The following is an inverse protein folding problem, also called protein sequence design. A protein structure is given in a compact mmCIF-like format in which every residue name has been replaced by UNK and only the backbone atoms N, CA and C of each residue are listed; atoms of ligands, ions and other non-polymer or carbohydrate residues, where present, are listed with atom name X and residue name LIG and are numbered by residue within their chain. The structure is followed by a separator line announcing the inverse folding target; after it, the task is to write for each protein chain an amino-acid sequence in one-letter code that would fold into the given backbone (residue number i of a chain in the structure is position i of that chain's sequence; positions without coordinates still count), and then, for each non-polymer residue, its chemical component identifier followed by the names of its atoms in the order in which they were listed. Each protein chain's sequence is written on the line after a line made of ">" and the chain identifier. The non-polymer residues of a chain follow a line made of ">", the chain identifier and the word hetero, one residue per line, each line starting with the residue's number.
data_IF_210894652322
#
_entry.id   IF_210894652322
#
_cell.length_a   1.000
_cell.length_b   1.000
_cell.length_c   1.000
_cell.angle_alpha   90.00
_cell.angle_beta   90.00
_cell.angle_gamma   90.00
#
_symmetry.space_group_name_H-M   'P 1'
#
loop_
_entity.id
_entity.type
_entity.pdbx_description
1 polymer ?
#
# COMPACT_ATOMS: atom_id res chain seq x y z
N UNK A 1 -17.47 30.91 -16.26
CA UNK A 1 -16.43 29.90 -16.37
C UNK A 1 -15.96 29.47 -17.22
N UNK A 2 -14.60 29.54 -18.29
CA UNK A 2 -14.26 29.52 -19.18
C UNK A 2 -14.28 27.42 -19.70
N UNK A 3 -14.81 26.72 -20.17
CA UNK A 3 -15.31 25.37 -20.50
C UNK A 3 -14.33 24.72 -21.69
N UNK A 4 -12.75 24.29 -21.32
CA UNK A 4 -11.68 24.46 -22.12
C UNK A 4 -11.42 23.50 -22.95
N UNK A 5 -12.27 22.63 -22.91
CA UNK A 5 -12.43 21.31 -24.08
C UNK A 5 -13.53 20.22 -24.77
N UNK A 6 -14.61 20.88 -23.77
CA UNK A 6 -15.97 19.82 -23.94
C UNK A 6 -15.76 18.69 -24.39
N UNK A 7 -14.79 18.03 -23.59
CA UNK A 7 -15.00 16.51 -23.57
C UNK A 7 -15.98 15.83 -22.16
N UNK A 8 -16.43 14.86 -22.26
CA UNK A 8 -17.01 13.77 -21.49
C UNK A 8 -15.89 13.73 -19.85
N UNK A 9 -16.27 14.14 -18.87
CA UNK A 9 -16.03 13.37 -17.57
C UNK A 9 -15.94 11.79 -17.05
N UNK A 10 -14.82 11.75 -16.93
CA UNK A 10 -14.56 9.95 -17.16
C UNK A 10 -14.19 10.06 -14.87
N UNK A 11 -14.48 9.26 -14.44
CA UNK A 11 -14.05 8.78 -12.92
C UNK A 11 -12.80 8.37 -13.11
N UNK A 12 -11.86 8.20 -12.22
CA UNK A 12 -10.78 7.07 -12.09
C UNK A 12 -11.03 5.73 -11.20
N UNK A 13 -12.27 5.64 -10.80
CA UNK A 13 -12.37 3.85 -10.43
C UNK A 13 -12.16 3.19 -11.34
N UNK A 14 -11.56 1.99 -11.03
CA UNK A 14 -10.99 1.12 -11.84
C UNK A 14 -11.87 -0.18 -11.81
N UNK A 15 -12.24 -1.12 -12.93
CA UNK A 15 -13.40 -2.01 -12.76
C UNK A 15 -11.97 -2.92 -12.50
N UNK A 16 -12.92 -4.32 -12.43
CA UNK A 16 -11.80 -5.51 -12.69
C UNK A 16 -10.68 -5.95 -13.76
N UNK A 17 -10.93 -5.17 -14.62
CA UNK A 17 -10.17 -5.42 -16.02
C UNK A 17 -9.49 -4.37 -16.44
N UNK A 18 -9.83 -3.24 -15.58
CA UNK A 18 -9.13 -2.24 -15.76
C UNK A 18 -7.39 -2.11 -14.96
N UNK A 19 -6.23 -1.65 -16.18
CA UNK A 19 -4.99 -1.89 -15.79
C UNK A 19 -4.91 -0.57 -14.56
N UNK A 20 -3.97 -0.93 -13.62
CA UNK A 20 -3.53 0.43 -13.15
C UNK A 20 -2.99 1.59 -13.65
N UNK A 21 -3.08 2.91 -13.13
CA UNK A 21 -2.56 4.03 -13.81
C UNK A 21 -1.02 3.95 -14.05
N UNK A 22 -0.70 4.09 -15.06
CA UNK A 22 0.54 5.02 -15.20
C UNK A 22 0.52 7.00 -15.41
N UNK A 23 1.28 7.41 -14.60
CA UNK A 23 2.39 6.94 -13.99
C UNK A 23 2.66 6.50 -12.52
N UNK A 24 1.64 6.23 -11.93
CA UNK A 24 1.19 6.18 -10.61
C UNK A 24 1.93 4.85 -10.07
N UNK A 25 1.30 3.52 -10.79
CA UNK A 25 1.98 2.07 -10.77
C UNK A 25 3.24 2.04 -10.16
N UNK A 26 4.27 2.67 -11.74
CA UNK A 26 5.32 2.50 -11.88
C UNK A 26 6.14 3.34 -10.69
N UNK A 27 5.64 4.60 -10.51
CA UNK A 27 6.37 5.06 -9.27
C UNK A 27 6.06 4.25 -7.47
N UNK A 28 4.71 3.42 -7.69
CA UNK A 28 4.54 3.04 -6.52
C UNK A 28 5.62 1.87 -6.20
N UNK A 29 5.96 0.88 -7.31
CA UNK A 29 6.85 0.12 -7.34
C UNK A 29 8.55 0.59 -6.93
N UNK A 30 8.61 1.72 -7.70
CA UNK A 30 9.95 2.39 -7.64
C UNK A 30 10.22 3.11 -6.20
N UNK A 31 8.89 3.50 -5.33
CA UNK A 31 9.17 3.94 -3.57
C UNK A 31 9.61 2.54 -2.86
N UNK A 32 8.73 1.52 -3.13
CA UNK A 32 8.50 0.08 -2.61
C UNK A 32 9.66 -0.20 -2.36
N UNK A 33 10.89 -0.47 -3.74
CA UNK A 33 11.93 -1.58 -3.69
C UNK A 33 13.30 -0.40 -2.80
N UNK A 34 12.70 0.79 -2.87
CA UNK A 34 13.93 2.01 -2.32
C UNK A 34 13.66 2.10 -0.70
N UNK A 35 12.44 1.71 -0.20
CA UNK A 35 12.08 2.04 0.65
C UNK A 35 13.04 0.96 1.74
N UNK A 36 13.55 1.14 2.91
CA UNK A 36 13.74 0.17 4.29
C UNK A 36 12.21 -0.16 5.19
N UNK A 37 11.59 0.54 5.10
CA UNK A 37 10.46 0.00 5.60
C UNK A 37 9.28 -0.09 4.86
N UNK A 38 8.39 -1.29 5.05
CA UNK A 38 6.83 -0.78 3.90
C UNK A 38 6.13 -1.36 5.33
N UNK A 39 5.25 -0.57 5.65
CA UNK A 39 3.78 -0.27 6.89
C UNK A 39 2.61 -0.49 6.00
N UNK A 40 2.10 -1.58 6.04
CA UNK A 40 0.91 -2.23 5.49
C UNK A 40 -0.12 -1.37 6.37
N UNK A 41 -1.56 -1.07 6.07
CA UNK A 41 -2.64 -0.71 7.27
C UNK A 41 -3.76 -1.10 6.90
N UNK A 42 -4.66 -2.14 7.30
CA UNK A 42 -5.75 -2.48 7.12
C UNK A 42 -6.58 -3.08 5.93
N UNK A 43 -5.28 -3.51 4.84
CA UNK A 43 -5.21 -4.04 3.66
C UNK A 43 -4.83 -5.86 3.94
N UNK A 44 -5.92 -6.46 2.83
CA UNK A 44 -5.86 -7.87 3.40
C UNK A 44 -4.52 -8.58 2.13
N UNK A 45 -4.00 -7.47 1.40
CA UNK A 45 -2.98 -7.32 0.52
C UNK A 45 -3.53 -8.79 -0.49
N UNK A 46 -4.86 -8.93 -1.00
CA UNK A 46 -5.38 -10.62 -1.89
C UNK A 46 -5.52 -9.33 -3.50
N UNK A 47 -5.29 -8.19 -3.72
CA UNK A 47 -5.44 -7.12 -4.85
C UNK A 47 -4.43 -7.45 -5.72
N UNK A 48 -3.84 -8.23 -6.93
CA UNK A 48 -2.80 -8.11 -7.19
C UNK A 48 -2.80 -6.85 -8.80
N UNK A 49 -2.08 -6.42 -9.00
CA UNK A 49 -0.82 -6.46 -8.55
C UNK A 49 -0.45 -5.49 -6.90
N UNK A 50 -1.67 -4.73 -6.67
CA UNK A 50 -1.43 -3.92 -5.61
C UNK A 50 -1.09 -4.27 -4.54
N UNK A 51 -0.66 -5.64 -4.17
CA UNK A 51 -0.84 -6.46 -3.17
C UNK A 51 0.41 -7.07 -2.90
N UNK A 52 1.53 -6.90 -3.87
CA UNK A 52 2.63 -7.21 -3.78
C UNK A 52 4.02 -5.93 -3.78
N UNK A 53 3.70 -5.39 -3.80
CA UNK A 53 4.34 -3.67 -3.50
C UNK A 53 4.64 -3.80 -2.47
N UNK A 54 4.20 -4.11 -1.49
CA UNK A 54 4.83 -4.21 -0.14
C UNK A 54 6.18 -5.25 0.15
N UNK A 55 5.78 -5.87 -0.67
CA UNK A 55 6.98 -7.03 -0.72
C UNK A 55 8.27 -6.92 -1.51
N UNK A 56 8.42 -5.86 -2.52
CA UNK A 56 9.37 -4.91 -2.89
C UNK A 56 10.14 -4.40 -2.10
N UNK A 57 10.00 -3.71 -1.07
CA UNK A 57 10.80 -3.45 0.11
C UNK A 57 11.68 -4.63 1.07
N UNK A 58 11.30 -5.80 0.53
CA UNK A 58 12.08 -6.95 1.21
C UNK A 58 13.14 -7.11 -0.19
N UNK A 59 13.36 -6.53 -1.25
CA UNK A 59 14.74 -6.23 -2.23
C UNK A 59 15.84 -5.70 -1.57
N UNK A 60 15.66 -4.61 -0.36
CA UNK A 60 16.14 -3.92 -0.04
C UNK A 60 16.91 -4.60 1.10
N UNK A 61 18.40 -4.87 1.36
CA UNK A 61 19.06 -5.78 2.05
C UNK A 61 18.95 -5.16 3.70
N UNK A 62 17.96 -3.68 3.80
CA UNK A 62 17.44 -3.56 4.83
C UNK A 62 15.96 -3.21 5.56
N UNK A 63 15.32 -3.98 4.21
CA UNK A 63 14.06 -3.95 3.97
C UNK A 63 13.26 -4.85 5.11
N UNK A 64 12.24 -4.15 5.36
CA UNK A 64 11.20 -4.56 6.46
C UNK A 64 10.01 -3.91 6.21
N UNK A 65 8.89 -5.51 5.88
CA UNK A 65 7.94 -5.62 6.04
C UNK A 65 6.99 -5.53 7.23
N UNK A 66 6.46 -5.25 7.99
CA UNK A 66 4.95 -4.92 8.90
C UNK A 66 3.89 -4.44 8.73
N UNK A 67 3.33 -5.46 9.10
CA UNK A 67 1.57 -5.87 8.61
C UNK A 67 0.87 -5.32 9.93
N UNK A 68 -0.17 -4.55 10.05
CA UNK A 68 -1.23 -4.28 10.68
C UNK A 68 -2.64 -4.51 10.07
N UNK A 69 -3.19 -5.32 10.50
CA UNK A 69 -4.44 -5.77 9.96
C UNK A 69 -5.11 -6.84 10.95
N UNK A 70 -6.09 -6.88 10.70
CA UNK A 70 -7.03 -7.38 11.97
C UNK A 70 -7.09 -9.83 11.61
N UNK A 71 -6.78 -9.24 10.12
CA UNK A 71 -6.93 -10.99 9.94
C UNK A 71 -5.30 -10.80 9.10
N UNK A 72 -5.30 -12.53 9.42
CA UNK A 72 -4.09 -12.91 8.40
C UNK A 72 -4.19 -12.94 6.78
N UNK A 73 -3.04 -11.80 6.18
CA UNK A 73 -3.31 -12.17 4.63
C UNK A 73 -2.09 -13.01 4.32
N UNK A 74 -2.31 -13.22 2.86
CA UNK A 74 -1.46 -14.00 2.44
C UNK A 74 0.32 -13.96 3.14
N UNK A 75 0.66 -12.67 2.63
CA UNK A 75 2.22 -12.27 3.02
C UNK A 75 2.47 -12.55 4.27
N UNK A 76 2.26 -13.17 5.64
CA UNK A 76 1.92 -12.85 6.80
C UNK A 76 3.52 -13.68 6.75
N UNK A 77 3.83 -14.76 6.43
CA UNK A 77 5.27 -15.16 6.55
C UNK A 77 6.57 -14.69 6.08
N UNK A 78 6.40 -13.39 5.19
CA UNK A 78 7.50 -12.82 4.69
C UNK A 78 7.41 -11.46 5.57
N UNK A 79 6.53 -11.05 6.33
CA UNK A 79 6.27 -9.45 7.42
C UNK A 79 7.91 -10.18 8.24
N UNK A 80 8.17 -9.07 8.47
CA UNK A 80 9.67 -8.98 9.73
C UNK A 80 8.71 -8.70 11.07
N UNK A 81 7.17 -8.44 11.27
CA UNK A 81 6.25 -8.21 12.04
C UNK A 81 4.89 -8.01 11.56
N UNK A 82 3.86 -8.64 12.65
CA UNK A 82 2.58 -8.69 12.16
C UNK A 82 1.85 -8.31 13.77
N UNK A 83 0.86 -7.29 13.51
CA UNK A 83 0.16 -6.95 14.54
C UNK A 83 -1.33 -6.87 14.04
N UNK A 84 -1.75 -7.63 15.05
CA UNK A 84 -3.29 -8.16 14.89
C UNK A 84 -4.24 -7.32 15.57
N UNK A 85 -4.08 -6.28 15.45
CA UNK A 85 -4.98 -5.06 16.20
C UNK A 85 -5.90 -4.13 15.06
N UNK A 86 -6.65 -3.15 15.35
CA UNK A 86 -7.36 -1.96 14.84
C UNK A 86 -6.05 -0.80 14.36
N UNK A 87 -6.53 -0.43 13.05
CA UNK A 87 -5.32 0.60 12.69
C UNK A 87 -4.90 1.42 13.28
N UNK A 88 -6.45 2.33 14.17
CA UNK A 88 -6.50 3.17 15.09
C UNK A 88 -6.27 3.86 16.00
N UNK A 89 -6.33 2.20 16.65
CA UNK A 89 -5.15 1.98 18.18
C UNK A 89 -3.66 1.52 17.80
N UNK A 90 -3.25 1.05 16.93
CA UNK A 90 -1.76 1.24 16.61
C UNK A 90 -1.50 2.47 16.25
N UNK A 91 -1.78 3.12 15.53
CA UNK A 91 -1.73 4.48 15.10
C UNK A 91 -1.28 5.33 16.12
N UNK A 92 -2.45 5.41 16.98
CA UNK A 92 -2.63 5.93 18.20
C UNK A 92 -1.76 5.95 19.49
N UNK A 93 -1.02 4.56 19.26
CA UNK A 93 -0.14 4.10 20.22
C UNK A 93 1.32 4.88 19.52
N UNK A 94 1.21 4.43 18.23
CA UNK A 94 2.57 4.76 17.12
C UNK A 94 3.42 6.60 17.82
N UNK A 95 2.07 7.58 17.35
CA UNK A 95 2.35 8.40 16.99
C UNK A 95 2.57 9.18 18.25
N UNK A 96 1.53 8.58 19.98
CA UNK A 96 2.48 9.22 21.19
C UNK A 96 3.88 8.75 21.45
N UNK A 97 4.29 7.76 21.14
CA UNK A 97 5.51 6.98 20.98
C UNK A 97 6.50 8.37 20.07
N UNK A 98 5.99 8.54 19.19
CA UNK A 98 7.03 9.59 17.97
C UNK A 98 7.07 10.97 18.56
N UNK A 99 6.08 11.83 19.16
CA UNK A 99 5.38 12.79 19.41
C UNK A 99 5.13 13.89 18.29
#
# INVERSE_FOLDING_TARGET
>A
RRVQCRGRLHDTTLDWEDELPEPDFSKSIHHSEKSTLSLTLGTSLQINPAGLQPLETLDNPDGKLVIVNLQRTPHHDEATMTIHAKVDGVMSGLLRELG
#
